data_IF_490802549184
#
_entry.id   IF_490802549184
#
_cell.length_a   1.000
_cell.length_b   1.000
_cell.length_c   1.000
_cell.angle_alpha   90.00
_cell.angle_beta   90.00
_cell.angle_gamma   90.00
#
_symmetry.space_group_name_H-M   'P 1'
#
loop_
_entity.id
_entity.type
_entity.pdbx_description
1 polymer ?
#
# COMPACT_ATOMS: atom_id res chain seq x y z
N UNK A 1 -18.51 -0.05 35.95
CA UNK A 1 -17.18 -1.15 35.53
C UNK A 1 -16.26 -0.69 35.00
N UNK A 2 -15.51 -1.78 35.40
CA UNK A 2 -14.19 -1.64 34.94
C UNK A 2 -13.77 -1.66 33.25
N UNK A 3 -12.80 -1.25 32.90
CA UNK A 3 -12.47 -1.76 31.04
C UNK A 3 -12.80 -3.51 30.85
N UNK A 4 -13.42 -4.11 30.04
CA UNK A 4 -13.37 -5.75 30.05
C UNK A 4 -12.07 -5.95 28.99
N UNK A 5 -11.27 -6.49 28.84
CA UNK A 5 -10.05 -7.09 27.74
C UNK A 5 -9.77 -8.44 28.05
N UNK A 6 -10.60 -9.38 27.00
CA UNK A 6 -10.67 -10.35 26.51
C UNK A 6 -9.48 -10.40 25.34
N UNK A 7 -8.40 -11.94 25.66
CA UNK A 7 -7.20 -11.94 24.95
C UNK A 7 -7.77 -13.62 24.30
N UNK A 8 -8.07 -13.66 22.93
CA UNK A 8 -8.24 -14.66 22.26
C UNK A 8 -6.46 -15.41 21.73
N UNK A 9 -6.19 -16.82 22.07
CA UNK A 9 -4.21 -17.16 22.24
C UNK A 9 -4.70 -18.46 21.96
N UNK A 10 -3.41 -19.13 21.47
CA UNK A 10 -2.96 -20.55 21.58
C UNK A 10 -2.30 -20.65 23.08
N UNK A 11 -2.58 -19.68 23.60
CA UNK A 11 -1.09 -19.49 25.00
C UNK A 11 -1.76 -18.62 26.12
N UNK A 12 -3.14 -19.43 26.59
CA UNK A 12 -3.43 -18.29 27.65
C UNK A 12 -3.14 -18.05 29.12
N UNK A 13 -2.45 -19.27 29.11
CA UNK A 13 -1.35 -19.40 30.18
C UNK A 13 0.27 -18.66 30.47
N UNK A 14 0.34 -18.30 29.14
CA UNK A 14 1.41 -17.42 29.11
C UNK A 14 0.98 -15.54 29.66
N UNK A 15 -0.20 -15.57 28.77
CA UNK A 15 -0.67 -14.25 29.01
C UNK A 15 -1.43 -14.10 30.65
N UNK A 16 -1.88 -15.00 30.92
CA UNK A 16 -2.45 -14.82 32.39
C UNK A 16 -1.61 -14.27 33.57
N UNK A 17 -0.37 -15.23 32.89
CA UNK A 17 0.98 -14.96 33.83
C UNK A 17 1.30 -13.46 34.03
N UNK A 18 1.49 -12.61 33.21
CA UNK A 18 1.41 -10.92 32.59
C UNK A 18 0.46 -10.30 33.64
N UNK A 19 -0.62 -11.18 33.11
CA UNK A 19 -2.47 -10.28 33.65
C UNK A 19 -2.06 -9.96 35.37
N UNK A 20 -1.57 -11.01 35.31
CA UNK A 20 -1.79 -11.20 36.96
C UNK A 20 -0.59 -10.55 37.59
N UNK A 21 -0.07 -10.01 36.87
CA UNK A 21 1.11 -9.76 37.80
C UNK A 21 1.54 -8.25 37.62
N UNK A 22 2.42 -7.81 38.88
CA UNK A 22 2.45 -6.25 38.72
C UNK A 22 1.28 -5.10 38.53
N UNK A 23 1.27 -3.95 37.81
CA UNK A 23 0.21 -2.85 37.54
C UNK A 23 -0.49 -3.40 37.12
N UNK A 24 -0.56 -4.34 36.20
CA UNK A 24 -2.22 -4.67 35.35
C UNK A 24 -2.70 -5.73 36.54
N UNK A 25 -2.25 -6.58 36.99
CA UNK A 25 -2.79 -7.54 38.47
C UNK A 25 -3.47 -6.85 39.34
N UNK A 26 -2.53 -5.17 39.82
CA UNK A 26 -3.12 -4.77 41.30
C UNK A 26 -4.27 -4.01 40.80
N UNK A 27 -4.56 -3.26 39.11
CA UNK A 27 -5.75 -2.68 38.50
C UNK A 27 -6.84 -3.77 38.45
N UNK A 28 -6.27 -5.09 38.63
CA UNK A 28 -7.62 -6.18 38.09
C UNK A 28 -8.24 -6.02 39.43
N UNK A 29 -7.37 -6.37 41.07
CA UNK A 29 -7.60 -6.29 42.02
C UNK A 29 -8.65 -5.52 42.51
N UNK A 30 -8.38 -3.90 41.95
CA UNK A 30 -8.85 -3.19 42.48
C UNK A 30 -10.05 -3.14 41.83
N UNK A 31 -10.90 -3.48 40.62
CA UNK A 31 -11.64 -3.63 39.57
C UNK A 31 -11.79 -2.47 38.80
N UNK A 32 -10.59 -2.17 38.01
CA UNK A 32 -10.31 -0.76 37.25
C UNK A 32 -9.89 -1.79 35.93
N UNK A 33 -10.06 -2.80 35.65
CA UNK A 33 -9.72 -3.58 34.46
C UNK A 33 -10.31 -4.74 34.87
N UNK A 34 -11.01 -5.74 33.69
CA UNK A 34 -11.86 -7.16 33.68
C UNK A 34 -10.40 -7.79 32.61
N UNK A 35 -10.12 -9.13 33.13
CA UNK A 35 -9.39 -9.70 32.39
C UNK A 35 -9.74 -11.01 32.04
N UNK A 36 -10.25 -11.41 30.69
CA UNK A 36 -9.98 -12.62 30.49
C UNK A 36 -9.27 -13.70 28.90
N UNK A 37 -8.66 -14.24 28.97
CA UNK A 37 -8.16 -15.59 28.29
C UNK A 37 -8.68 -16.89 27.54
N UNK A 38 -8.84 -16.65 26.31
CA UNK A 38 -10.10 -17.34 25.84
C UNK A 38 -8.84 -18.71 24.75
N UNK A 39 -8.56 -19.57 24.94
CA UNK A 39 -8.04 -21.16 23.99
C UNK A 39 -8.62 -21.09 23.29
N UNK A 40 -7.90 -20.71 21.57
CA UNK A 40 -8.42 -20.32 20.70
C UNK A 40 -8.80 -22.20 20.35
N UNK A 41 -7.90 -23.28 20.77
CA UNK A 41 -7.97 -24.96 20.47
C UNK A 41 -10.00 -25.39 20.69
N UNK A 42 -10.41 -24.58 22.17
CA UNK A 42 -11.36 -24.64 22.51
C UNK A 42 -12.98 -24.71 21.81
N UNK A 43 -12.54 -24.03 20.32
CA UNK A 43 -13.50 -23.52 19.50
C UNK A 43 -13.58 -24.43 18.29
N UNK A 44 -12.22 -25.06 18.32
CA UNK A 44 -12.48 -26.12 16.93
C UNK A 44 -13.29 -27.03 17.14
N UNK A 45 -13.94 -27.38 15.82
CA UNK A 45 -14.95 -28.57 15.30
C UNK A 45 -14.35 -30.08 15.17
N UNK A 46 -12.72 -30.00 15.37
CA UNK A 46 -12.13 -31.36 14.97
C UNK A 46 -11.73 -31.69 16.52
N UNK A 47 -11.71 -33.16 16.44
CA UNK A 47 -11.34 -34.11 17.56
C UNK A 47 -10.45 -33.85 18.06
N UNK A 48 -9.24 -33.43 17.35
CA UNK A 48 -7.47 -33.61 17.66
C UNK A 48 -7.48 -32.13 18.14
N UNK A 49 -8.34 -31.44 18.09
CA UNK A 49 -8.20 -29.58 18.21
C UNK A 49 -7.39 -29.16 17.64
N UNK A 50 -7.41 -29.15 16.36
CA UNK A 50 -5.90 -28.82 15.28
C UNK A 50 -6.98 -27.36 15.40
N UNK A 51 -5.58 -26.64 14.93
CA UNK A 51 -5.71 -25.24 14.83
C UNK A 51 -5.53 -24.30 13.94
N UNK A 52 -4.85 -25.35 13.09
CA UNK A 52 -3.94 -24.80 11.99
C UNK A 52 -3.63 -25.37 11.03
N UNK A 53 -3.05 -25.56 9.52
CA UNK A 53 -3.15 -25.81 8.47
C UNK A 53 -1.87 -25.41 7.47
N UNK A 54 -1.62 -25.90 6.53
CA UNK A 54 -0.37 -25.35 5.47
C UNK A 54 -1.40 -24.34 4.59
N UNK A 55 -0.30 -23.39 3.98
CA UNK A 55 -0.88 -22.21 3.54
C UNK A 55 -1.61 -22.98 1.95
N UNK A 56 -2.35 -22.32 1.37
CA UNK A 56 -2.45 -22.16 -0.04
C UNK A 56 -1.55 -21.83 -0.70
N UNK A 57 -1.42 -22.05 -2.18
CA UNK A 57 -0.34 -21.46 -2.78
C UNK A 57 1.06 -22.43 -2.53
N UNK A 58 1.28 -23.25 -1.27
CA UNK A 58 2.56 -23.61 -0.45
C UNK A 58 3.23 -22.35 -0.25
N UNK A 59 4.42 -23.20 0.51
CA UNK A 59 5.31 -22.44 1.70
C UNK A 59 5.52 -22.71 2.69
N UNK A 60 6.40 -22.36 4.07
CA UNK A 60 6.67 -23.03 4.98
C UNK A 60 6.07 -22.86 6.42
N UNK A 61 5.61 -23.27 7.11
CA UNK A 61 5.19 -23.40 8.30
C UNK A 61 3.53 -23.35 7.78
N UNK A 62 2.85 -23.36 8.99
CA UNK A 62 1.16 -22.95 9.14
C UNK A 62 0.55 -21.98 9.37
N UNK A 63 -0.56 -21.76 9.29
CA UNK A 63 -1.55 -20.71 9.07
C UNK A 63 -2.73 -21.00 10.11
N UNK A 64 -3.06 -20.32 11.25
CA UNK A 64 -4.14 -20.93 11.57
C UNK A 64 -5.51 -20.74 10.66
N UNK A 65 -6.36 -21.41 11.47
CA UNK A 65 -7.78 -21.41 10.65
C UNK A 65 -8.97 -20.17 10.72
N UNK A 66 -9.74 -20.11 10.12
CA UNK A 66 -10.59 -19.04 10.31
C UNK A 66 -11.84 -19.23 11.52
N UNK A 67 -12.28 -20.47 10.99
CA UNK A 67 -13.30 -20.70 11.66
C UNK A 67 -13.31 -21.14 13.14
N UNK A 68 -12.32 -21.42 13.91
CA UNK A 68 -12.16 -21.65 15.35
C UNK A 68 -11.58 -20.11 15.94
N UNK A 69 -10.95 -19.42 15.32
CA UNK A 69 -10.91 -17.97 15.59
C UNK A 69 -12.54 -17.13 15.88
N UNK A 70 -12.72 -17.31 14.86
CA UNK A 70 -14.67 -16.44 14.22
C UNK A 70 -15.03 -17.22 15.68
N UNK A 71 -15.28 -18.38 15.77
CA UNK A 71 -16.35 -18.58 16.71
C UNK A 71 -15.63 -18.40 18.45
N UNK A 72 -14.86 -18.52 18.59
CA UNK A 72 -14.27 -17.85 20.09
C UNK A 72 -14.47 -16.31 19.82
N UNK A 73 -14.80 -15.44 18.81
CA UNK A 73 -14.69 -14.01 18.79
C UNK A 73 -16.18 -14.02 18.73
N UNK A 74 -17.30 -15.19 18.25
CA UNK A 74 -18.66 -14.65 18.55
C UNK A 74 -19.34 -15.31 19.88
N UNK A 75 -18.36 -16.15 20.51
CA UNK A 75 -18.43 -16.53 22.14
C UNK A 75 -18.52 -15.35 23.08
N UNK A 76 -17.03 -14.79 22.29
CA UNK A 76 -16.58 -13.48 23.52
C UNK A 76 -17.87 -12.69 23.30
N UNK A 77 -17.79 -11.93 22.02
CA UNK A 77 -19.20 -11.14 21.89
C UNK A 77 -20.80 -11.32 22.70
N UNK A 78 -20.84 -12.67 22.67
CA UNK A 78 -22.26 -13.00 23.20
C UNK A 78 -22.05 -13.13 24.61
N UNK A 79 -21.29 -13.61 25.21
CA UNK A 79 -20.71 -13.50 26.78
C UNK A 79 -20.65 -11.87 27.12
N UNK A 80 -20.49 -10.77 26.65
CA UNK A 80 -20.59 -9.45 26.52
C UNK A 80 -21.67 -8.83 26.58
N UNK A 81 -22.58 -9.12 25.64
CA UNK A 81 -23.86 -8.64 25.41
C UNK A 81 -24.85 -9.52 26.27
N UNK A 82 -24.40 -10.50 26.54
CA UNK A 82 -25.39 -11.38 28.42
C UNK A 82 -25.23 -10.49 29.70
N UNK A 83 -23.78 -9.63 29.45
CA UNK A 83 -23.52 -8.88 30.60
C UNK A 83 -23.84 -7.23 30.90
N UNK A 84 -25.00 -7.34 29.80
CA UNK A 84 -25.64 -5.80 28.91
C UNK A 84 -24.39 -4.80 28.46
N UNK A 85 -23.40 -5.22 28.25
CA UNK A 85 -21.66 -4.49 28.05
C UNK A 85 -22.15 -4.10 26.60
N UNK A 86 -21.58 -2.93 25.88
CA UNK A 86 -21.43 -2.49 24.48
C UNK A 86 -20.75 -3.74 23.90
N UNK A 87 -20.82 -4.02 22.53
CA UNK A 87 -19.74 -4.91 21.64
C UNK A 87 -18.43 -4.44 21.89
N UNK A 88 -17.54 -5.56 21.91
CA UNK A 88 -16.47 -5.50 22.29
C UNK A 88 -15.16 -5.00 20.81
N UNK A 89 -14.50 -3.86 21.13
CA UNK A 89 -13.51 -3.53 20.04
C UNK A 89 -12.80 -4.81 19.89
N UNK A 90 -12.70 -5.20 18.58
CA UNK A 90 -11.68 -6.13 18.18
C UNK A 90 -10.44 -5.98 16.92
N UNK A 91 -9.42 -6.29 18.26
CA UNK A 91 -7.80 -5.37 17.45
C UNK A 91 -6.82 -7.19 17.33
N UNK A 92 -6.48 -7.20 15.99
CA UNK A 92 -5.49 -8.45 15.41
C UNK A 92 -4.37 -7.88 15.76
N UNK A 93 -3.13 -8.78 16.79
CA UNK A 93 -1.72 -8.05 16.54
C UNK A 93 -1.53 -8.97 15.48
N UNK A 94 -0.47 -8.40 14.75
CA UNK A 94 -0.43 -9.15 13.17
C UNK A 94 1.00 -7.73 12.97
N UNK A 95 2.07 -8.24 12.75
CA UNK A 95 3.01 -7.55 11.83
C UNK A 95 3.22 -7.08 10.70
N UNK A 96 1.64 -7.55 10.15
CA UNK A 96 1.19 -6.93 8.76
C UNK A 96 -0.02 -5.92 9.17
N UNK A 97 0.49 -5.32 10.32
CA UNK A 97 -0.77 -4.10 10.96
C UNK A 97 0.29 -2.71 10.81
N UNK A 98 -0.80 -1.78 11.46
CA UNK A 98 -0.04 -0.17 11.44
C UNK A 98 0.94 0.03 13.07
N UNK A 99 1.57 0.74 12.92
CA UNK A 99 2.69 0.67 14.01
C UNK A 99 1.50 1.17 15.38
N UNK A 100 1.52 0.79 16.64
CA UNK A 100 1.25 0.96 17.40
C UNK A 100 1.92 2.33 17.82
N UNK A 101 0.63 3.06 18.58
CA UNK A 101 1.39 4.49 18.91
C UNK A 101 0.87 5.10 20.34
N UNK A 102 1.06 5.98 21.15
CA UNK A 102 0.69 6.60 21.96
C UNK A 102 -0.70 7.25 22.09
N UNK A 103 -1.43 7.33 20.56
CA UNK A 103 -2.53 7.73 20.07
C UNK A 103 -3.69 6.65 19.68
N UNK A 104 -2.53 5.61 19.21
CA UNK A 104 -3.62 4.40 19.55
C UNK A 104 -3.82 3.50 20.83
N UNK A 105 -2.83 4.09 22.32
CA UNK A 105 -2.99 3.49 23.21
C UNK A 105 -4.22 4.23 23.84
N UNK A 106 -4.02 5.80 23.78
CA UNK A 106 -5.24 6.88 24.11
C UNK A 106 -6.89 6.19 23.41
N UNK A 107 -6.43 6.00 22.11
CA UNK A 107 -8.03 5.88 21.44
C UNK A 107 -8.72 4.04 22.39
N UNK A 108 -7.47 3.68 22.58
CA UNK A 108 -8.26 2.11 22.47
C UNK A 108 -8.68 2.04 24.09
N UNK A 109 -8.14 3.34 24.88
CA UNK A 109 -8.59 2.96 26.50
C UNK A 109 -10.15 4.18 26.72
N UNK A 110 -10.44 4.20 25.35
CA UNK A 110 -11.70 4.74 25.31
C UNK A 110 -12.89 3.71 25.34
N UNK A 111 -12.66 2.69 24.67
CA UNK A 111 -13.50 1.32 25.13
C UNK A 111 -13.67 0.74 26.21
N UNK A 112 -15.15 0.62 26.38
CA UNK A 112 -15.39 0.21 27.53
C UNK A 112 -15.04 -2.13 27.32
N UNK A 113 -14.80 -2.27 26.20
CA UNK A 113 -14.52 -3.93 26.21
C UNK A 113 -13.29 -3.73 24.85
N UNK A 114 -12.38 -4.31 25.02
CA UNK A 114 -11.46 -4.54 24.18
C UNK A 114 -11.45 -6.24 23.73
N UNK A 115 -11.25 -5.86 22.51
CA UNK A 115 -10.95 -7.90 22.60
C UNK A 115 -9.48 -7.95 21.81
N UNK A 116 -8.06 -8.46 21.79
CA UNK A 116 -6.93 -8.35 21.52
C UNK A 116 -7.12 -10.31 21.04
N UNK A 117 -6.40 -10.31 19.60
CA UNK A 117 -6.55 -12.08 19.17
C UNK A 117 -4.96 -11.55 18.57
N UNK A 118 -4.19 -12.60 19.62
CA UNK A 118 -2.90 -13.04 19.04
C UNK A 118 -2.58 -14.18 18.15
N UNK A 119 -2.17 -13.65 17.36
CA UNK A 119 -1.83 -15.00 16.06
C UNK A 119 -0.31 -15.36 16.85
N UNK A 120 -0.37 -16.87 15.97
CA UNK A 120 0.94 -17.73 15.86
C UNK A 120 1.21 -18.49 14.43
N UNK A 121 2.12 -19.01 14.69
CA UNK A 121 2.84 -19.90 13.73
C UNK A 121 3.28 -18.56 12.22
N UNK A 122 2.52 -18.66 11.16
CA UNK A 122 3.09 -17.73 10.00
C UNK A 122 1.48 -16.96 10.04
N UNK A 123 0.92 -17.01 10.82
CA UNK A 123 -0.20 -16.23 10.69
C UNK A 123 -1.84 -16.06 10.97
N UNK A 124 -2.66 -15.43 10.55
CA UNK A 124 -4.22 -16.06 10.67
C UNK A 124 -4.69 -15.70 9.26
N UNK A 125 -5.61 -16.49 8.93
CA UNK A 125 -6.34 -16.59 7.36
C UNK A 125 -6.92 -15.26 7.70
N UNK A 126 -6.62 -14.71 6.35
CA UNK A 126 -7.05 -13.42 6.15
C UNK A 126 -8.80 -13.24 5.86
N UNK A 127 -9.57 -14.30 5.86
CA UNK A 127 -10.68 -14.18 5.94
C UNK A 127 -11.36 -14.20 7.08
N UNK A 128 -10.70 -13.99 8.18
CA UNK A 128 -11.26 -14.09 9.34
C UNK A 128 -10.95 -13.01 10.07
N UNK A 129 -10.29 -12.25 9.37
CA UNK A 129 -9.75 -10.91 9.98
C UNK A 129 -10.29 -9.76 9.28
N UNK A 130 -10.65 -10.04 7.30
CA UNK A 130 -11.80 -9.19 7.04
C UNK A 130 -13.29 -9.76 7.17
N UNK A 131 -13.51 -10.51 7.96
CA UNK A 131 -14.69 -10.81 8.83
C UNK A 131 -14.92 -9.88 9.86
N UNK A 132 -14.03 -9.99 11.01
CA UNK A 132 -13.83 -8.88 12.03
C UNK A 132 -13.71 -7.44 11.71
N UNK A 133 -12.88 -7.26 11.12
CA UNK A 133 -12.48 -6.00 10.64
C UNK A 133 -12.95 -5.05 9.15
N UNK A 134 -13.38 -4.63 9.44
CA UNK A 134 -14.28 -3.60 8.03
C UNK A 134 -12.65 -2.46 7.28
N UNK A 135 -12.75 -3.09 6.53
CA UNK A 135 -11.67 -2.42 5.47
C UNK A 135 -11.37 -0.58 5.80
N UNK A 136 -12.22 -0.01 7.01
CA UNK A 136 -11.90 1.48 6.91
C UNK A 136 -11.22 1.37 8.71
N UNK A 137 -11.09 0.45 8.85
CA UNK A 137 -10.77 0.28 10.23
C UNK A 137 -9.11 -0.03 10.69
N UNK A 138 -8.36 0.61 10.27
CA UNK A 138 -6.83 0.22 10.54
C UNK A 138 -6.31 -0.20 11.83
N UNK A 139 -7.14 0.73 12.57
CA UNK A 139 -6.40 0.70 14.20
C UNK A 139 -7.02 -0.81 14.42
N UNK A 140 -7.84 -1.82 13.61
CA UNK A 140 -8.13 -2.94 14.44
C UNK A 140 -7.06 -3.91 14.09
N UNK A 141 -5.74 -3.53 13.40
CA UNK A 141 -4.64 -4.05 13.45
C UNK A 141 -3.17 -3.69 13.55
N UNK A 142 -2.71 -3.91 14.61
CA UNK A 142 -1.89 -3.20 15.00
C UNK A 142 -0.66 -4.59 15.42
N UNK A 143 0.47 -3.64 15.24
CA UNK A 143 1.69 -4.19 15.22
C UNK A 143 2.73 -3.42 16.72
N UNK A 144 2.79 -4.54 17.68
CA UNK A 144 3.22 -4.00 19.02
C UNK A 144 4.71 -3.51 18.76
N UNK A 145 5.71 -2.30 18.75
CA UNK A 145 6.88 -2.06 18.12
C UNK A 145 7.15 -2.79 19.60
N UNK A 146 8.15 -3.34 19.81
CA UNK A 146 9.17 -3.30 20.79
C UNK A 146 10.03 -2.45 20.28
N UNK A 147 11.03 -0.97 21.61
CA UNK A 147 11.97 -0.75 21.49
C UNK A 147 12.57 -1.51 22.13
N UNK A 148 13.78 -2.30 21.32
CA UNK A 148 14.54 -2.42 22.07
C UNK A 148 15.72 -1.38 21.97
N UNK A 149 16.21 -1.01 22.76
CA UNK A 149 17.50 0.26 23.26
C UNK A 149 18.49 0.05 22.18
N UNK A 150 18.68 0.40 21.47
CA UNK A 150 19.82 0.31 20.48
C UNK A 150 19.70 -0.37 19.12
N UNK A 151 18.65 -0.18 18.64
CA UNK A 151 18.69 -0.70 16.97
C UNK A 151 18.75 0.58 16.34
N UNK A 152 18.65 1.66 15.80
CA UNK A 152 18.42 2.63 14.90
C UNK A 152 17.68 2.31 13.60
N UNK A 153 17.28 2.46 12.91
CA UNK A 153 16.51 2.52 11.69
C UNK A 153 17.30 2.77 10.36
N UNK A 154 18.48 1.13 10.38
CA UNK A 154 18.79 1.22 9.41
C UNK A 154 19.25 -0.16 8.80
N UNK A 155 18.78 -0.96 7.89
CA UNK A 155 18.64 -1.89 7.80
C UNK A 155 20.22 -2.98 8.04
N UNK A 156 19.44 -3.34 9.39
CA UNK A 156 20.81 -4.36 9.96
C UNK A 156 20.00 -5.61 10.23
N UNK A 157 19.76 -6.91 9.31
CA UNK A 157 19.73 -7.85 9.33
C UNK A 157 19.99 -8.27 10.64
N UNK A 158 18.48 -8.87 11.23
CA UNK A 158 17.88 -9.75 11.67
C UNK A 158 18.84 -10.81 12.44
N UNK A 159 20.03 -10.85 13.32
CA UNK A 159 20.90 -12.37 13.38
C UNK A 159 19.78 -12.87 13.05
N UNK A 160 20.23 -14.20 12.30
CA UNK A 160 19.75 -15.94 11.99
C UNK A 160 19.12 -16.29 13.03
N UNK A 161 18.27 -17.00 13.22
CA UNK A 161 17.88 -17.36 14.56
C UNK A 161 19.29 -18.66 14.74
N UNK A 162 19.58 -19.32 16.04
CA UNK A 162 20.37 -20.26 16.23
C UNK A 162 19.84 -21.18 15.41
N UNK A 163 21.34 -22.35 15.22
CA UNK A 163 20.48 -23.37 13.86
C UNK A 163 19.69 -24.71 15.34
N UNK A 164 18.74 -24.70 14.74
CA UNK A 164 17.96 -25.77 16.00
C UNK A 164 17.05 -25.10 16.92
N UNK A 165 16.45 -23.94 16.52
CA UNK A 165 15.74 -23.13 17.19
C UNK A 165 13.91 -22.94 16.47
N UNK A 166 14.29 -22.71 14.96
CA UNK A 166 13.72 -22.96 13.80
C UNK A 166 13.95 -24.57 12.75
N UNK A 167 12.55 -25.05 12.53
CA UNK A 167 12.81 -25.97 11.30
C UNK A 167 13.50 -25.72 9.94
N UNK A 168 13.43 -24.82 9.92
CA UNK A 168 13.89 -24.24 8.21
C UNK A 168 14.49 -23.11 8.53
N UNK A 169 15.29 -22.99 7.86
CA UNK A 169 15.54 -21.46 7.00
C UNK A 169 14.98 -20.33 6.40
N UNK A 170 14.08 -21.05 5.13
CA UNK A 170 13.29 -20.70 4.27
C UNK A 170 12.25 -19.71 5.24
N UNK A 171 11.37 -20.47 6.36
CA UNK A 171 10.82 -19.46 7.24
C UNK A 171 10.88 -18.17 7.43
N UNK A 172 11.94 -18.10 8.11
CA UNK A 172 12.22 -16.31 8.38
C UNK A 172 12.44 -15.65 7.29
N UNK A 173 13.09 -16.03 6.04
CA UNK A 173 13.10 -15.30 5.04
C UNK A 173 11.94 -14.57 4.15
N UNK A 174 10.92 -15.07 4.31
CA UNK A 174 9.67 -14.48 4.01
C UNK A 174 8.43 -14.03 4.60
N UNK A 175 9.43 -13.68 6.32
CA UNK A 175 8.77 -12.61 6.86
C UNK A 175 8.83 -11.36 6.68
N UNK A 176 7.36 -10.64 7.22
CA UNK A 176 7.50 -9.58 7.31
C UNK A 176 8.67 -8.36 7.73
N UNK A 177 9.02 -7.20 6.88
CA UNK A 177 9.99 -7.04 6.96
C UNK A 177 11.53 -7.25 6.50
N UNK A 178 11.93 -8.61 5.84
CA UNK A 178 13.01 -9.20 5.66
C UNK A 178 13.52 -8.33 4.44
N UNK A 179 12.52 -8.05 3.86
CA UNK A 179 12.96 -7.44 2.06
C UNK A 179 12.27 -6.18 2.35
N UNK A 180 12.29 -5.46 3.55
CA UNK A 180 11.62 -4.32 3.65
C UNK A 180 10.15 -4.02 3.22
N UNK A 181 9.07 -5.28 3.02
CA UNK A 181 7.86 -5.22 2.49
C UNK A 181 6.65 -5.69 4.17
N UNK A 182 5.96 -5.86 3.91
CA UNK A 182 5.05 -6.57 5.06
C UNK A 182 4.81 -7.86 4.37
N UNK A 183 4.48 -8.65 4.68
CA UNK A 183 3.64 -9.95 4.63
C UNK A 183 2.63 -10.09 2.98
N UNK A 184 2.47 -10.47 2.34
CA UNK A 184 1.10 -10.77 1.45
C UNK A 184 -0.07 -11.79 2.49
N UNK A 185 -1.03 -11.84 2.31
CA UNK A 185 -2.26 -12.50 2.76
C UNK A 185 -2.31 -13.99 2.60
N UNK A 186 -2.39 -14.46 4.03
CA UNK A 186 -2.04 -16.29 4.16
C UNK A 186 -3.54 -16.58 4.16
N UNK A 187 -3.83 -17.91 3.54
CA UNK A 187 -4.91 -18.50 3.31
C UNK A 187 -5.03 -20.16 3.49
N UNK A 188 -5.56 -20.86 4.34
CA UNK A 188 -5.65 -22.12 5.14
C UNK A 188 -7.34 -22.24 4.60
N UNK A 189 -7.42 -23.85 4.87
CA UNK A 189 -8.47 -24.27 4.38
C UNK A 189 -9.71 -24.08 5.50
N UNK A 190 -11.09 -24.29 4.67
CA UNK A 190 -11.24 -25.01 3.62
C UNK A 190 -11.24 -23.84 2.27
N UNK A 191 -11.29 -24.12 1.00
CA UNK A 191 -11.31 -23.25 0.12
C UNK A 191 -12.57 -22.24 -0.08
N UNK A 192 -13.75 -22.61 0.86
CA UNK A 192 -14.31 -21.19 0.70
C UNK A 192 -15.04 -21.22 2.23
N UNK A 193 -15.14 -20.24 2.85
CA UNK A 193 -15.09 -20.27 4.56
C UNK A 193 -16.15 -19.30 4.62
N UNK A 194 -17.43 -19.48 5.12
CA UNK A 194 -18.47 -18.04 5.02
C UNK A 194 -18.83 -17.24 3.89
N UNK A 195 -19.03 -18.29 2.64
CA UNK A 195 -18.75 -17.03 1.57
C UNK A 195 -17.99 -16.32 0.36
N UNK A 196 -16.44 -16.53 1.53
CA UNK A 196 -15.07 -15.88 1.44
C UNK A 196 -14.11 -17.38 0.64
N UNK A 197 -13.84 -17.37 -0.63
CA UNK A 197 -13.40 -17.76 -1.26
C UNK A 197 -11.98 -17.27 -1.32
N UNK A 198 -10.66 -18.43 -1.18
CA UNK A 198 -9.32 -18.15 -1.75
C UNK A 198 -9.30 -17.93 -2.89
N UNK A 199 -8.12 -16.68 -3.06
CA UNK A 199 -7.85 -16.49 -4.37
C UNK A 199 -7.75 -17.08 -5.35
N UNK A 200 -8.17 -17.25 -6.08
CA UNK A 200 -7.94 -18.55 -7.63
C UNK A 200 -6.49 -19.00 -7.94
N UNK A 201 -5.92 -17.98 -8.12
CA UNK A 201 -4.55 -18.12 -8.10
C UNK A 201 -3.76 -19.10 -6.89
N UNK A 202 -4.22 -19.02 -5.80
CA UNK A 202 -3.08 -19.77 -5.27
C UNK A 202 -3.84 -21.22 -5.18
N UNK A 203 -4.76 -21.77 -5.61
CA UNK A 203 -5.06 -22.83 -6.32
C UNK A 203 -4.71 -24.07 -7.21
N UNK A 204 -4.18 -22.87 -8.17
CA UNK A 204 -3.87 -23.29 -9.65
C UNK A 204 -2.14 -24.27 -9.28
N UNK A 205 -1.59 -24.17 -8.76
CA UNK A 205 -0.54 -24.82 -8.64
C UNK A 205 0.74 -24.26 -9.66
N UNK A 206 0.55 -22.87 -9.61
CA UNK A 206 1.58 -22.47 -10.68
C UNK A 206 2.36 -21.53 -10.17
N UNK A 207 3.12 -21.67 -9.44
CA UNK A 207 3.93 -21.14 -8.70
C UNK A 207 4.47 -19.82 -9.19
N UNK A 208 4.87 -19.87 -10.59
CA UNK A 208 5.50 -18.17 -10.89
C UNK A 208 3.93 -17.05 -10.87
N UNK A 209 3.10 -17.75 -10.99
CA UNK A 209 2.00 -16.79 -10.72
C UNK A 209 1.49 -16.60 -9.32
N UNK A 210 1.97 -17.48 -8.62
CA UNK A 210 1.49 -17.25 -7.08
C UNK A 210 2.26 -16.34 -6.63
N UNK A 211 4.12 -16.56 -6.67
CA UNK A 211 4.58 -15.66 -6.47
C UNK A 211 4.89 -14.15 -6.96
N UNK A 212 4.20 -13.84 -8.37
CA UNK A 212 3.75 -12.93 -8.85
C UNK A 212 2.97 -12.23 -7.88
N UNK A 213 1.65 -12.96 -7.89
CA UNK A 213 0.88 -12.98 -7.06
C UNK A 213 1.35 -12.06 -5.72
N UNK A 214 1.37 -12.57 -4.54
CA UNK A 214 2.44 -12.61 -3.53
C UNK A 214 3.24 -11.22 -3.30
N UNK A 215 4.43 -11.09 -4.02
CA UNK A 215 4.78 -9.85 -4.19
C UNK A 215 3.72 -8.81 -4.84
N UNK A 216 3.09 -9.13 -5.39
CA UNK A 216 2.08 -7.43 -5.91
C UNK A 216 0.91 -7.35 -4.48
N UNK A 217 0.86 -8.13 -3.51
CA UNK A 217 -0.06 -8.47 -2.69
C UNK A 217 0.47 -7.29 -1.49
N UNK A 218 1.91 -7.85 -1.34
CA UNK A 218 3.26 -7.60 -0.17
C UNK A 218 3.18 -5.99 -0.52
N UNK A 219 3.52 -5.34 -1.76
CA UNK A 219 3.56 -4.10 -2.12
C UNK A 219 1.87 -3.65 -1.99
N UNK A 220 1.07 -3.91 -2.26
CA UNK A 220 0.04 -3.33 -2.19
C UNK A 220 -0.50 -3.10 -0.52
N UNK A 221 -0.38 -3.81 0.23
CA UNK A 221 -0.58 -4.12 1.65
C UNK A 221 0.54 -3.07 2.44
N UNK A 222 1.95 -2.88 2.34
CA UNK A 222 3.20 -2.32 2.74
C UNK A 222 2.78 -1.26 2.09
N UNK A 223 2.32 -0.30 0.94
CA UNK A 223 2.20 0.77 0.86
C UNK A 223 0.49 1.18 1.28
N UNK A 224 -0.39 1.05 1.91
CA UNK A 224 -1.27 1.03 2.16
C UNK A 224 -1.47 1.13 4.12
N UNK A 225 -0.99 0.54 4.49
CA UNK A 225 -0.66 0.34 6.11
C UNK A 225 0.90 1.04 6.56
N UNK A 226 1.83 0.63 5.79
CA UNK A 226 3.34 1.03 5.93
C UNK A 226 3.95 2.08 4.99
N UNK A 227 3.49 3.19 4.35
CA UNK A 227 3.97 3.91 3.25
C UNK A 227 5.07 4.34 3.53
N UNK A 228 5.91 4.53 4.84
CA UNK A 228 7.25 4.97 5.43
C UNK A 228 8.31 3.56 4.59
N UNK A 229 8.03 2.50 4.51
CA UNK A 229 8.64 1.17 4.00
C UNK A 229 8.73 1.02 3.41
N UNK A 230 7.16 1.47 2.74
CA UNK A 230 6.55 1.08 0.76
C UNK A 230 7.62 1.83 0.23
N UNK A 231 8.05 3.35 0.42
CA UNK A 231 8.75 4.59 -0.10
C UNK A 231 10.46 3.93 0.50
N UNK A 232 11.07 3.76 1.66
CA UNK A 232 12.50 3.01 1.40
C UNK A 232 12.28 2.09 -0.04
N UNK A 233 11.76 0.71 0.26
CA UNK A 233 11.97 -0.36 -0.72
C UNK A 233 11.67 0.97 -2.25
N UNK A 234 11.05 1.18 -2.34
CA UNK A 234 11.17 1.89 -3.43
C UNK A 234 12.03 2.48 -4.01
N UNK A 235 12.85 3.04 -2.97
CA UNK A 235 14.63 3.73 -2.91
C UNK A 235 15.38 2.79 -3.00
N UNK A 236 15.67 1.43 -2.58
CA UNK A 236 16.22 0.51 -2.68
C UNK A 236 16.10 -0.48 -4.22
N UNK A 237 15.06 -0.32 -4.13
CA UNK A 237 14.37 -1.00 -5.36
C UNK A 237 14.27 -0.23 -7.05
N UNK A 238 15.18 0.42 -7.28
CA UNK A 238 15.03 1.60 -8.91
C UNK A 238 14.42 0.42 -10.18
N UNK A 239 13.73 0.86 -10.82
CA UNK A 239 13.14 0.80 -11.91
C UNK A 239 14.68 0.83 -12.88
N UNK A 240 15.79 -0.66 -13.25
CA UNK A 240 16.82 -0.12 -13.86
C UNK A 240 16.40 -0.66 -15.20
N UNK A 241 15.66 -1.40 -15.74
CA UNK A 241 14.81 -2.00 -17.28
C UNK A 241 13.54 -1.70 -17.38
N UNK A 242 13.70 -0.52 -18.09
CA UNK A 242 12.08 -0.58 -18.80
C UNK A 242 11.58 -1.34 -19.78
N UNK A 243 10.72 -1.57 -19.34
CA UNK A 243 9.81 -3.02 -20.37
C UNK A 243 9.77 -2.44 -21.90
N UNK A 244 10.38 -3.23 -22.16
CA UNK A 244 10.40 -3.16 -23.85
C UNK A 244 9.19 -3.07 -24.80
N UNK A 245 9.07 -2.18 -25.38
CA UNK A 245 8.14 -2.08 -26.43
C UNK A 245 7.85 -3.49 -27.03
N UNK A 246 6.21 -3.43 -26.89
CA UNK A 246 5.93 -4.52 -27.65
C UNK A 246 5.29 -4.59 -29.08
N UNK A 247 5.26 -5.31 -30.10
CA UNK A 247 4.68 -5.41 -31.44
C UNK A 247 3.35 -4.95 -30.96
N UNK A 248 2.83 -3.39 -31.90
CA UNK A 248 1.91 -2.98 -31.77
C UNK A 248 1.74 -2.10 -30.48
N UNK A 249 2.28 -1.50 -29.80
CA UNK A 249 2.11 -0.50 -29.18
C UNK A 249 3.15 0.68 -29.85
N UNK A 250 2.37 1.72 -29.72
CA UNK A 250 2.79 3.29 -30.26
C UNK A 250 2.30 4.49 -29.29
N UNK A 251 3.08 5.32 -29.54
CA UNK A 251 3.27 6.65 -29.08
C UNK A 251 3.05 7.87 -30.50
N UNK A 252 2.17 8.86 -30.07
CA UNK A 252 1.39 9.15 -31.30
C UNK A 252 1.17 11.09 -30.41
N UNK A 253 1.33 11.96 -31.47
CA UNK A 253 1.11 13.13 -30.90
C UNK A 253 -0.33 13.58 -31.19
N UNK A 254 -1.02 13.58 -30.30
CA UNK A 254 -2.69 14.21 -30.58
C UNK A 254 -2.73 15.17 -31.48
N UNK A 255 -3.50 14.71 -32.75
CA UNK A 255 -3.87 15.83 -34.04
C UNK A 255 -4.84 16.02 -34.32
N UNK A 256 -5.74 15.28 -34.21
CA UNK A 256 -7.03 15.24 -34.60
C UNK A 256 -8.27 14.88 -33.63
N UNK A 257 -9.54 15.72 -33.78
CA UNK A 257 -11.02 15.97 -32.42
C UNK A 257 -11.07 14.33 -32.14
N UNK A 258 -10.74 13.03 -32.99
CA UNK A 258 -10.82 11.74 -32.28
C UNK A 258 -9.71 11.72 -31.24
N UNK A 259 -8.38 11.87 -31.49
CA UNK A 259 -7.77 11.41 -30.49
C UNK A 259 -7.77 12.46 -29.25
N UNK A 260 -8.68 13.68 -29.73
CA UNK A 260 -8.48 14.55 -28.23
C UNK A 260 -9.61 13.94 -27.69
N UNK A 261 -10.91 13.80 -28.15
CA UNK A 261 -11.89 12.46 -27.44
C UNK A 261 -11.00 11.72 -26.86
N UNK A 262 -10.79 10.77 -27.43
CA UNK A 262 -9.54 9.26 -27.08
C UNK A 262 -8.82 9.72 -25.41
N UNK A 263 -8.02 11.01 -25.63
CA UNK A 263 -7.17 10.91 -24.74
C UNK A 263 -7.86 12.07 -23.52
N UNK A 264 -9.01 12.68 -23.62
CA UNK A 264 -10.16 13.32 -22.99
C UNK A 264 -10.97 12.22 -22.10
N UNK A 265 -11.10 11.33 -22.64
CA UNK A 265 -11.97 9.93 -22.01
C UNK A 265 -10.81 9.19 -20.71
N UNK A 266 -9.32 9.18 -21.37
CA UNK A 266 -8.50 8.58 -20.42
C UNK A 266 -8.34 9.36 -19.53
N UNK A 267 -8.18 11.09 -19.75
CA UNK A 267 -8.30 12.04 -18.89
C UNK A 267 -9.09 11.60 -17.68
N UNK A 268 -10.76 11.65 -17.94
CA UNK A 268 -11.69 11.69 -17.11
C UNK A 268 -11.68 10.48 -16.21
N UNK A 269 -10.98 9.26 -17.04
CA UNK A 269 -11.12 7.95 -16.52
C UNK A 269 -10.61 8.22 -14.76
N UNK A 270 -8.99 8.81 -15.47
CA UNK A 270 -7.81 8.88 -14.72
C UNK A 270 -8.04 9.77 -13.70
N UNK A 271 -8.35 10.55 -13.42
CA UNK A 271 -8.83 11.94 -12.74
C UNK A 271 -10.15 11.36 -11.28
N UNK A 272 -11.14 10.44 -12.20
CA UNK A 272 -12.07 10.26 -11.74
C UNK A 272 -11.32 8.99 -10.49
N UNK A 273 -10.71 8.14 -11.19
CA UNK A 273 -9.88 6.56 -10.32
C UNK A 273 -8.87 7.55 -8.75
N UNK A 274 -8.20 9.15 -9.52
CA UNK A 274 -7.49 10.08 -7.92
C UNK A 274 -8.17 10.14 -7.56
N UNK A 275 -9.16 10.63 -7.59
CA UNK A 275 -10.01 11.92 -6.57
C UNK A 275 -11.29 10.42 -5.78
N UNK A 276 -11.55 8.97 -6.62
CA UNK A 276 -12.17 8.21 -5.51
C UNK A 276 -11.56 8.11 -4.50
N UNK A 277 -12.35 8.46 -2.76
CA UNK A 277 -11.87 8.39 -1.56
C UNK A 277 -11.23 9.81 -1.51
N UNK A 278 -10.47 10.42 -2.12
CA UNK A 278 -9.99 11.57 -1.64
C UNK A 278 -11.40 12.90 -1.77
N UNK A 279 -12.47 13.15 -2.46
CA UNK A 279 -12.89 14.27 -2.66
C UNK A 279 -14.20 13.33 -2.51
N UNK A 280 -15.42 14.32 -2.82
CA UNK A 280 -16.82 13.85 -2.56
C UNK A 280 -17.75 13.19 -4.16
N UNK A 281 -18.85 12.62 -3.73
CA UNK A 281 -18.99 11.49 -4.91
C UNK A 281 -19.53 12.39 -5.81
N UNK A 282 -20.20 13.48 -5.65
CA UNK A 282 -20.45 14.62 -6.49
C UNK A 282 -19.49 15.87 -7.16
N UNK A 283 -18.59 15.88 -6.91
CA UNK A 283 -17.17 16.03 -7.28
C UNK A 283 -16.33 15.40 -8.05
N UNK A 284 -16.38 14.19 -7.92
CA UNK A 284 -16.25 12.82 -8.84
C UNK A 284 -16.80 12.57 -9.92
N UNK A 285 -18.08 13.08 -10.05
CA UNK A 285 -19.72 13.03 -11.26
C UNK A 285 -19.02 14.01 -12.21
N UNK A 286 -18.63 15.10 -11.65
CA UNK A 286 -18.63 16.34 -12.37
C UNK A 286 -17.97 16.54 -13.40
N UNK A 287 -16.51 15.62 -13.20
CA UNK A 287 -15.45 15.30 -13.90
C UNK A 287 -15.74 14.44 -15.28
N UNK A 288 -16.30 15.36 -16.20
CA UNK A 288 -16.76 15.12 -17.61
C UNK A 288 -15.44 14.80 -18.43
N UNK A 289 -16.11 14.14 -19.52
CA UNK A 289 -14.70 13.86 -20.88
C UNK A 289 -14.99 15.46 -21.54
N UNK A 290 -16.15 16.19 -21.63
CA UNK A 290 -16.58 17.33 -22.53
C UNK A 290 -15.15 18.87 -21.61
N UNK A 291 -15.54 18.61 -20.64
CA UNK A 291 -14.33 19.43 -20.09
C UNK A 291 -13.19 19.32 -19.67
N UNK A 292 -12.43 18.33 -20.06
CA UNK A 292 -10.85 17.77 -20.32
C UNK A 292 -10.55 17.35 -21.64
N UNK A 293 -11.98 17.48 -22.82
CA UNK A 293 -11.79 17.72 -24.18
C UNK A 293 -11.49 19.26 -24.32
N UNK A 294 -12.24 19.86 -23.50
CA UNK A 294 -12.16 21.82 -23.71
C UNK A 294 -10.58 21.56 -23.12
N UNK A 295 -10.68 21.63 -22.07
CA UNK A 295 -9.14 21.25 -21.50
C UNK A 295 -7.80 21.79 -22.08
N UNK A 296 -7.54 20.23 -22.67
CA UNK A 296 -6.21 19.66 -23.62
C UNK A 296 -6.82 20.16 -24.65
N UNK A 297 -8.12 21.05 -25.61
CA UNK A 297 -7.73 22.00 -26.37
C UNK A 297 -7.35 23.15 -26.00
N UNK A 298 -7.31 23.65 -24.97
CA UNK A 298 -6.67 24.69 -24.54
C UNK A 298 -4.98 25.11 -24.10
N UNK A 299 -5.02 24.10 -23.35
CA UNK A 299 -3.70 23.54 -23.30
C UNK A 299 -2.63 23.54 -24.65
N UNK A 300 -3.15 22.85 -25.39
CA UNK A 300 -2.39 22.86 -26.76
C UNK A 300 -2.19 24.56 -27.58
N UNK A 301 -3.08 24.91 -27.00
CA UNK A 301 -3.19 26.38 -28.03
C UNK A 301 -2.56 27.12 -26.90
N UNK A 302 -1.95 26.93 -25.59
CA UNK A 302 -0.84 27.30 -24.79
C UNK A 302 0.72 26.47 -25.10
N UNK A 303 0.85 25.72 -26.19
CA UNK A 303 1.63 24.99 -26.34
C UNK A 303 2.11 23.94 -26.00
N UNK A 304 1.52 23.33 -24.80
CA UNK A 304 1.52 22.00 -23.75
C UNK A 304 1.23 20.67 -25.50
N UNK A 305 2.46 19.90 -25.47
CA UNK A 305 1.79 18.54 -26.59
C UNK A 305 0.94 17.30 -25.55
N UNK A 306 0.21 16.78 -26.06
CA UNK A 306 -0.76 15.31 -25.44
C UNK A 306 0.08 14.49 -26.31
N UNK A 307 0.15 12.95 -25.75
CA UNK A 307 0.47 11.89 -26.11
C UNK A 307 -0.75 10.85 -26.37
N UNK A 308 -1.00 10.68 -26.99
CA UNK A 308 -1.62 8.62 -26.24
C UNK A 308 -0.58 7.54 -27.35
N UNK A 309 -0.94 6.92 -26.07
CA UNK A 309 -0.32 5.59 -26.39
C UNK A 309 -1.43 4.60 -26.67
N UNK A 310 -0.87 4.06 -27.54
CA UNK A 310 -2.03 2.50 -28.30
C UNK A 310 -1.51 1.42 -27.94
N UNK A 311 -1.99 -0.06 -27.52
CA UNK A 311 -1.86 -1.33 -27.99
C UNK A 311 -2.81 -1.60 -28.87
N UNK A 312 -2.24 -2.08 -30.06
CA UNK A 312 -2.76 -2.66 -31.30
C UNK A 312 -4.26 -1.67 -31.44
N UNK A 313 -3.53 -0.33 -31.64
CA UNK A 313 -4.73 0.83 -32.12
C UNK A 313 -5.82 0.96 -31.42
N UNK A 314 -5.84 0.43 -29.90
CA UNK A 314 -6.74 0.68 -28.89
C UNK A 314 -5.98 1.79 -27.92
N UNK A 315 -6.43 2.79 -27.40
CA UNK A 315 -5.80 4.22 -26.78
C UNK A 315 -5.56 3.44 -25.21
N UNK A 316 -4.89 3.48 -24.89
CA UNK A 316 -4.93 3.38 -22.96
C UNK A 316 -3.58 3.83 -22.39
N UNK A 317 -3.25 4.99 -22.52
CA UNK A 317 -2.28 5.76 -22.15
C UNK A 317 -2.45 6.75 -22.89
N UNK A 318 -2.37 7.77 -21.79
CA UNK A 318 -2.01 9.53 -22.15
C UNK A 318 -1.06 10.38 -21.98
N UNK A 319 -0.08 11.38 -21.61
CA UNK A 319 0.59 12.19 -21.34
C UNK A 319 0.94 13.57 -22.13
N UNK A 320 0.97 14.35 -21.18
CA UNK A 320 0.92 15.67 -21.77
C UNK A 320 2.23 16.02 -21.07
N UNK A 321 2.84 17.53 -21.97
CA UNK A 321 4.25 17.91 -21.58
C UNK A 321 4.07 19.31 -21.79
N UNK A 322 4.26 20.37 -21.03
CA UNK A 322 4.46 21.71 -21.34
C UNK A 322 6.21 21.75 -21.72
N UNK A 323 6.34 22.00 -23.37
CA UNK A 323 7.60 22.35 -23.27
C UNK A 323 8.26 23.39 -23.01
N UNK A 324 7.41 24.28 -22.53
CA UNK A 324 8.08 26.34 -21.90
C UNK A 324 8.74 25.95 -20.56
N UNK A 325 7.82 24.95 -19.90
CA UNK A 325 8.37 25.04 -18.43
C UNK A 325 9.11 23.55 -18.13
N UNK A 326 9.11 22.91 -19.01
CA UNK A 326 9.96 21.30 -19.03
C UNK A 326 9.16 20.51 -17.76
N UNK A 327 7.52 20.33 -17.33
CA UNK A 327 6.60 19.71 -16.91
C UNK A 327 5.98 18.68 -17.91
N UNK A 328 5.51 17.65 -17.15
CA UNK A 328 4.94 16.57 -17.37
C UNK A 328 3.27 16.80 -16.34
N UNK A 329 2.54 17.28 -17.34
CA UNK A 329 1.14 17.66 -16.42
C UNK A 329 0.05 16.93 -16.03
N UNK A 330 0.11 15.72 -17.27
CA UNK A 330 -0.61 14.50 -17.19
C UNK A 330 -0.12 13.46 -17.70
N UNK A 331 -0.68 12.27 -16.74
CA UNK A 331 0.01 11.10 -17.02
C UNK A 331 -0.65 9.81 -16.49
N UNK A 332 -1.70 9.70 -17.28
CA UNK A 332 -2.94 8.62 -17.20
C UNK A 332 -2.53 7.39 -17.41
N UNK A 333 -3.13 6.19 -17.30
CA UNK A 333 -3.17 5.01 -18.21
C UNK A 333 -4.48 4.67 -17.79
N UNK A 334 -5.00 3.09 -19.04
CA UNK A 334 -6.49 3.27 -18.67
C UNK A 334 -6.28 1.92 -17.37
N UNK A 335 -7.65 1.54 -17.05
CA UNK A 335 -7.33 0.48 -15.51
C UNK A 335 -7.29 -0.91 -16.40
N UNK A 336 -7.77 -0.96 -17.13
CA UNK A 336 -7.71 -2.53 -18.00
C UNK A 336 -5.80 -2.56 -18.41
N UNK A 337 -5.00 -1.67 -18.51
CA UNK A 337 -4.08 -1.53 -19.23
C UNK A 337 -2.99 -1.65 -17.71
N UNK A 338 -3.33 -1.51 -16.67
CA UNK A 338 -2.26 -0.94 -15.81
C UNK A 338 -1.60 -2.19 -15.31
N UNK A 339 -0.34 -2.03 -14.58
CA UNK A 339 0.44 -3.27 -14.26
C UNK A 339 1.15 -3.81 -15.68
N UNK A 340 1.39 -3.14 -16.86
CA UNK A 340 1.82 -3.47 -18.42
C UNK A 340 2.88 -3.10 -18.36
N UNK A 341 3.72 -1.87 -17.48
CA UNK A 341 4.20 -1.37 -17.41
C UNK A 341 4.12 -0.20 -18.82
N UNK A 342 3.13 0.64 -18.87
CA UNK A 342 2.95 1.47 -19.92
C UNK A 342 3.44 2.60 -19.67
N UNK A 343 3.30 3.07 -17.94
CA UNK A 343 3.16 4.39 -16.90
C UNK A 343 4.79 4.93 -17.03
N UNK A 344 5.33 3.80 -17.17
CA UNK A 344 7.02 3.26 -17.11
C UNK A 344 7.26 4.08 -18.41
N UNK A 345 6.90 3.29 -19.38
CA UNK A 345 7.48 3.54 -20.68
C UNK A 345 6.71 5.26 -21.14
N UNK A 346 5.52 5.81 -20.96
CA UNK A 346 5.47 6.98 -21.36
C UNK A 346 6.17 8.11 -20.09
N UNK A 347 6.10 7.79 -18.93
CA UNK A 347 7.07 8.70 -18.39
C UNK A 347 8.10 8.92 -19.48
N UNK A 348 9.27 7.62 -19.33
CA UNK A 348 10.12 7.83 -19.97
C UNK A 348 10.31 8.74 -21.58
N UNK A 349 9.02 8.15 -22.43
CA UNK A 349 9.02 8.73 -23.18
C UNK A 349 8.54 10.61 -23.15
N UNK A 350 8.17 10.93 -22.12
CA UNK A 350 7.85 12.31 -21.89
C UNK A 350 9.18 12.95 -21.39
N UNK A 351 9.72 12.53 -20.65
CA UNK A 351 11.38 12.98 -19.93
C UNK A 351 12.38 12.63 -21.54
N UNK A 352 11.79 11.89 -22.49
CA UNK A 352 12.86 11.95 -23.81
C UNK A 352 12.30 13.25 -24.42
N UNK A 353 11.07 13.21 -24.41
CA UNK A 353 10.49 15.01 -25.05
C UNK A 353 11.23 16.30 -24.29
N UNK A 354 11.58 16.03 -23.72
CA UNK A 354 11.93 17.52 -22.33
C UNK A 354 13.25 17.15 -22.05
N UNK A 355 14.45 16.70 -22.66
CA UNK A 355 15.50 16.59 -23.19
C UNK A 355 16.49 17.86 -22.77
N UNK A 356 16.01 18.54 -23.29
CA UNK A 356 16.60 19.94 -23.14
C UNK A 356 16.41 20.68 -21.68
N UNK A 357 15.96 19.81 -20.86
CA UNK A 357 16.01 20.44 -19.21
C UNK A 357 16.61 19.50 -18.55
N UNK A 358 17.16 20.06 -17.63
CA UNK A 358 18.36 19.31 -16.74
C UNK A 358 17.68 18.27 -15.89
N UNK A 359 16.51 19.15 -15.32
CA UNK A 359 15.72 18.49 -14.57
C UNK A 359 14.18 18.74 -14.86
N UNK A 360 13.53 17.79 -15.55
CA UNK A 360 12.01 17.99 -16.03
C UNK A 360 11.43 17.65 -14.70
N UNK A 361 9.83 18.25 -14.15
CA UNK A 361 9.08 18.16 -12.85
C UNK A 361 7.93 17.86 -13.57
N UNK A 362 7.51 17.45 -12.30
CA UNK A 362 6.15 16.66 -12.31
C UNK A 362 5.29 17.26 -10.81
N UNK A 363 3.92 16.72 -11.24
CA UNK A 363 3.03 17.35 -9.72
C UNK A 363 2.60 16.41 -9.66
N UNK A 364 2.37 15.94 -8.40
CA UNK A 364 1.79 14.48 -7.76
C UNK A 364 0.70 14.79 -6.65
N UNK A 365 -0.38 14.79 -6.29
CA UNK A 365 -0.99 14.57 -5.39
C UNK A 365 0.10 13.47 -3.90
N UNK A 366 -0.05 14.18 -3.19
CA UNK A 366 0.33 13.53 -1.67
C UNK A 366 -0.28 12.22 -1.69
N UNK A 367 -1.21 12.18 -1.63
CA UNK A 367 -2.30 10.64 -1.91
C UNK A 367 -2.30 9.63 -2.33
N UNK A 368 -1.97 9.93 -3.67
CA UNK A 368 -1.40 9.11 -5.15
C UNK A 368 -0.01 8.68 -4.95
N UNK A 369 -0.41 7.41 -3.75
CA UNK A 369 0.74 6.74 -3.40
C UNK A 369 1.50 5.74 -4.64
N UNK A 370 0.50 5.84 -5.10
CA UNK A 370 1.03 4.40 -6.50
C UNK A 370 1.84 5.23 -7.36
N UNK A 371 1.56 6.69 -7.79
CA UNK A 371 2.37 7.46 -9.05
C UNK A 371 3.29 7.86 -8.19
N UNK A 372 3.40 7.90 -6.77
CA UNK A 372 4.90 8.35 -6.23
C UNK A 372 5.53 7.83 -6.00
N UNK A 373 5.31 6.26 -5.77
CA UNK A 373 6.13 5.31 -5.79
C UNK A 373 6.98 4.95 -7.24
N UNK A 374 5.77 4.93 -8.35
CA UNK A 374 6.29 5.00 -10.03
C UNK A 374 7.18 5.70 -10.13
N UNK A 375 7.17 6.92 -9.84
CA UNK A 375 8.06 8.55 -9.86
C UNK A 375 9.79 7.91 -9.10
N UNK A 376 9.41 7.72 -7.96
CA UNK A 376 10.82 7.21 -6.73
C UNK A 376 11.40 6.08 -7.69
N UNK A 377 10.65 4.86 -8.24
CA UNK A 377 11.38 3.71 -8.42
C UNK A 377 12.07 4.25 -10.36
N UNK A 378 11.56 5.08 -10.42
CA UNK A 378 12.27 5.69 -11.64
C UNK A 378 13.19 7.06 -11.67
N UNK A 379 13.52 7.14 -10.63
CA UNK A 379 14.77 7.96 -10.06
C UNK A 379 14.20 9.69 -9.59
N UNK A 380 12.54 9.73 -9.53
CA UNK A 380 12.56 11.16 -9.14
C UNK A 380 12.36 11.36 -7.99
N UNK A 381 12.78 12.52 -7.69
CA UNK A 381 13.05 13.13 -5.87
C UNK A 381 12.00 14.00 -5.96
N UNK A 382 11.11 14.27 -4.73
CA UNK A 382 10.41 15.43 -4.06
C UNK A 382 11.62 16.55 -4.15
N UNK A 383 10.96 17.48 -4.64
CA UNK A 383 11.59 19.18 -4.74
C UNK A 383 11.25 19.72 -2.95
N UNK A 384 10.78 19.29 -2.58
CA UNK A 384 10.31 20.14 -1.03
C UNK A 384 9.13 21.25 -1.49
N UNK A 385 9.06 21.82 -2.52
CA UNK A 385 7.91 22.69 -2.99
C UNK A 385 6.29 21.92 -3.01
N UNK A 386 5.34 22.46 -2.49
CA UNK A 386 3.90 22.09 -2.43
C UNK A 386 4.19 23.18 -4.15
N UNK A 387 2.78 22.35 -5.08
CA UNK A 387 2.38 22.65 -6.10
C UNK A 387 1.02 23.80 -5.69
N UNK A 388 1.11 25.01 -5.36
CA UNK A 388 0.20 25.74 -4.78
C UNK A 388 -1.10 26.40 -5.96
N UNK A 389 -1.18 25.41 -7.50
CA UNK A 389 -2.39 25.85 -8.28
C UNK A 389 -3.89 25.48 -7.54
N UNK A 390 -4.06 24.53 -6.51
CA UNK A 390 -5.30 24.60 -5.58
C UNK A 390 -5.50 25.23 -4.48
N UNK A 391 -6.87 25.50 -4.34
CA UNK A 391 -7.14 26.53 -2.95
C UNK A 391 -6.97 25.04 -1.82
N UNK A 392 -6.86 25.62 -0.82
CA UNK A 392 -6.25 24.25 0.22
C UNK A 392 -8.15 23.89 0.47
N UNK A 393 -8.79 25.15 0.44
CA UNK A 393 -10.08 25.27 1.33
C UNK A 393 -11.50 24.55 0.18
N UNK A 394 -11.10 23.62 -1.24
CA UNK A 394 -11.69 23.45 -1.72
C UNK A 394 -10.80 21.83 -2.03
N UNK A 395 -9.62 21.67 -1.65
CA UNK A 395 -9.17 20.66 -1.87
C UNK A 395 -8.31 20.33 -1.03
N UNK A 396 -8.46 19.03 -0.21
CA UNK A 396 -8.02 18.41 1.55
C UNK A 396 -7.05 18.08 0.97
N UNK A 397 -6.23 18.10 0.14
CA UNK A 397 -4.56 17.10 -0.68
C UNK A 397 -4.11 18.38 -1.26
N UNK A 398 -2.92 17.89 -0.92
CA UNK A 398 -1.41 18.86 -1.24
C UNK A 398 -0.96 17.82 -2.45
N UNK A 399 -0.77 18.97 -3.59
CA UNK A 399 0.30 18.73 -4.85
C UNK A 399 1.49 19.01 -4.23
N UNK A 400 2.35 17.71 -4.52
CA UNK A 400 3.69 17.78 -4.06
C UNK A 400 4.38 17.67 -5.37
N UNK A 401 5.59 18.80 -6.01
CA UNK A 401 6.64 18.79 -6.62
C UNK A 401 7.92 17.61 -7.18
N UNK A 402 8.28 17.21 -8.07
CA UNK A 402 8.97 16.17 -7.74
C UNK A 402 10.23 16.40 -9.05
N UNK A 403 11.13 16.21 -9.18
CA UNK A 403 11.72 16.44 -9.97
C UNK A 403 12.59 15.14 -10.53
N UNK A 404 13.15 15.15 -12.00
CA UNK A 404 14.03 13.99 -12.40
C UNK A 404 15.51 14.03 -11.74
N UNK A 405 16.30 13.02 -11.12
CA UNK A 405 17.52 12.40 -10.69
C UNK A 405 18.55 12.75 -12.15
N UNK A 406 19.77 13.77 -12.17
CA UNK A 406 20.58 13.40 -13.24
C UNK A 406 21.10 12.17 -13.49
N UNK A 407 21.65 11.48 -12.27
CA UNK A 407 22.43 10.43 -12.62
C UNK A 407 21.30 9.12 -12.69
N UNK A 408 20.19 9.01 -12.42
CA UNK A 408 19.07 7.66 -12.85
C UNK A 408 19.01 7.64 -14.36
N UNK A 409 19.74 8.42 -15.12
CA UNK A 409 18.96 8.59 -16.61
C UNK A 409 20.49 8.31 -17.59
N UNK A 410 21.42 8.15 -16.84
CA UNK A 410 22.78 7.70 -17.47
C UNK A 410 23.26 5.81 -17.26
N UNK A 411 22.61 5.45 -16.55
CA UNK A 411 22.37 3.95 -16.62
C UNK A 411 21.59 3.10 -17.67
N UNK A 412 20.14 3.91 -18.22
CA UNK A 412 19.27 3.42 -18.78
C UNK A 412 19.58 3.69 -20.79
N UNK A 413 19.93 4.59 -20.46
CA UNK A 413 20.27 4.74 -22.22
C UNK A 413 22.21 4.95 -22.65
N UNK A 414 22.96 3.62 -23.13
CA UNK A 414 24.14 3.80 -23.25
C UNK A 414 24.17 4.25 -25.09
N UNK A 415 24.19 5.62 -24.54
CA UNK A 415 24.98 6.58 -25.78
C UNK A 415 25.43 7.59 -25.63
N UNK A 416 26.39 7.57 -25.82
CA UNK A 416 28.01 8.89 -25.72
C UNK A 416 26.85 10.44 -26.48
N UNK A 417 26.40 11.45 -25.81
CA UNK A 417 26.39 12.41 -26.72
C UNK A 417 26.99 13.75 -26.19
N UNK A 418 27.77 14.56 -26.58
CA UNK A 418 28.72 15.96 -25.87
C UNK A 418 27.91 16.63 -25.39
N UNK A 419 28.68 17.02 -24.42
CA UNK A 419 27.55 18.32 -23.78
C UNK A 419 27.93 19.87 -24.65
N UNK A 420 26.81 20.35 -24.25
CA UNK A 420 26.47 21.69 -24.76
C UNK A 420 26.19 22.67 -23.17
N UNK A 421 27.20 22.97 -22.98
CA UNK A 421 26.58 23.97 -21.60
C UNK A 421 25.99 25.51 -22.43
N UNK A 422 25.06 25.50 -22.38
CA UNK A 422 24.05 27.13 -22.29
C UNK A 422 24.37 28.15 -21.17
N UNK A 423 24.68 29.35 -21.64
CA UNK A 423 25.22 30.08 -20.63
C UNK A 423 23.80 30.39 -19.71
N UNK A 424 24.03 30.85 -18.43
CA UNK A 424 22.84 31.19 -17.14
C UNK A 424 22.43 32.75 -17.96
N UNK A 425 21.52 33.12 -18.35
CA UNK A 425 20.69 34.37 -18.79
C UNK A 425 19.64 35.17 -17.51
N UNK A 426 20.12 34.71 -15.91
CA UNK A 426 18.92 35.14 -15.57
C UNK A 426 20.16 35.63 -14.14
N UNK A 427 21.37 36.04 -14.46
CA UNK A 427 21.83 37.24 -13.10
C UNK A 427 22.38 38.70 -13.63
N UNK A 428 20.95 39.59 -13.52
CA UNK A 428 21.44 40.84 -13.46
C UNK A 428 20.08 41.80 -13.48
N UNK A 429 19.54 42.21 -11.95
CA UNK A 429 18.96 43.52 -12.06
C UNK A 429 18.77 43.36 -10.28
N UNK A 430 19.56 43.64 -9.37
CA UNK A 430 19.24 44.25 -8.09
C UNK A 430 20.44 44.64 -7.35
N UNK A 431 20.60 45.65 -8.07
CA UNK A 431 21.66 46.97 -7.56
C UNK A 431 21.02 48.28 -8.45
N UNK A 432 20.29 49.02 -7.07
CA UNK A 432 20.43 50.29 -7.17
C UNK A 432 19.41 50.40 -5.87
#
# INVERSE_FOLDING_TARGET
MGMRVDIVTLFPEMCQQVLDASIIGRAARRGCIETHCHQIRDYTLNKQKQTDDYPYGGGCGMVLYAQPIADCLRAVQKEVAEQGRPAPHIVFLTAGGQRYTEEHARRLAEYDNLTLVCGHYEGIDERVIEAFCRRRDLDRRLYPHRRRAGQSCGGRQRPPPQAGVLAEQKGYEEESYWDGLLEYPQYTRPEVWEGRAVPDVLLGGDHQKIDAWRGEKSRERTRLRRPELYEQWCESHPITELPKWKRGENVRLVKTEEQFAAAAKLFAEGRRAVCAGNWTEEYCASLTEEEFLAQLKAEKKGGWACYLHTTKDVPDGMVSVDHKTGRIEHLFVSGNARGKGIGQKMLDFARKKLEEYEHPRLSVLDTNARAIALYRRMGWKFTGEKDMEFDPAEYPCCCKEMRAAVDAVRGLSGVCGKRHTLPDKHKKQSEC
#
